data_IF_468454525746
#
_entry.id   IF_468454525746
#
_cell.length_a   1.000
_cell.length_b   1.000
_cell.length_c   1.000
_cell.angle_alpha   90.00
_cell.angle_beta   90.00
_cell.angle_gamma   90.00
#
_symmetry.space_group_name_H-M   'P 1'
#
loop_
_entity.id
_entity.type
_entity.pdbx_description
1 polymer ?
#
# COMPACT_ATOMS: atom_id res chain seq x y z
N UNK A 1 6.84 -9.71 12.25
CA UNK A 1 6.67 -8.36 12.52
C UNK A 1 6.41 -7.49 11.73
N UNK A 2 5.10 -7.45 11.41
CA UNK A 2 3.96 -7.19 10.98
C UNK A 2 2.52 -5.92 11.55
N UNK A 3 2.46 -5.91 12.48
CA UNK A 3 1.40 -5.09 12.83
C UNK A 3 2.39 -3.70 13.62
N UNK A 4 2.57 -2.62 12.47
CA UNK A 4 2.48 -1.05 13.00
C UNK A 4 1.63 -0.14 13.35
N UNK A 5 1.30 -0.58 14.78
CA UNK A 5 0.97 1.12 15.38
C UNK A 5 -0.50 2.05 15.27
N UNK A 6 -1.13 1.76 15.68
CA UNK A 6 -2.52 3.24 15.59
C UNK A 6 -1.83 4.30 16.15
N UNK A 7 -1.75 4.97 15.32
CA UNK A 7 -1.47 6.36 15.41
C UNK A 7 -3.22 7.38 15.93
N UNK A 8 -2.96 7.96 16.75
CA UNK A 8 -4.48 9.05 17.29
C UNK A 8 -3.75 10.07 16.46
N UNK A 9 -4.03 10.57 15.27
CA UNK A 9 -3.92 12.21 14.71
C UNK A 9 -5.04 13.02 15.40
N UNK A 10 -4.07 14.17 16.07
CA UNK A 10 -5.10 15.18 16.67
C UNK A 10 -4.87 16.42 15.66
N UNK A 11 -6.85 16.72 14.85
CA UNK A 11 -6.75 17.51 14.47
C UNK A 11 -6.96 18.94 14.50
N UNK A 12 -6.16 19.86 13.91
CA UNK A 12 -6.41 21.05 13.65
C UNK A 12 -7.27 21.58 14.15
N UNK A 13 -7.94 22.37 15.55
CA UNK A 13 -8.91 22.95 15.85
C UNK A 13 -9.90 23.09 15.51
N UNK A 14 -11.03 22.73 15.39
CA UNK A 14 -12.54 23.48 15.96
C UNK A 14 -13.58 22.97 14.70
N UNK A 15 -13.89 21.34 14.47
CA UNK A 15 -15.45 21.09 14.06
C UNK A 15 -15.80 19.76 14.73
N UNK A 16 -14.73 19.30 15.32
CA UNK A 16 -15.44 17.56 15.12
C UNK A 16 -15.51 16.93 17.07
N UNK A 17 -16.63 16.98 16.86
CA UNK A 17 -16.78 16.02 18.00
C UNK A 17 -16.44 14.34 18.78
N UNK A 18 -15.54 14.00 17.15
CA UNK A 18 -15.25 12.67 17.59
C UNK A 18 -13.39 13.00 17.23
N UNK A 19 -12.57 12.57 18.10
CA UNK A 19 -11.33 11.48 17.70
C UNK A 19 -11.06 10.61 16.36
N UNK A 20 -11.08 10.84 14.96
CA UNK A 20 -10.58 10.32 14.27
C UNK A 20 -9.53 9.35 14.34
N UNK A 21 -9.83 8.04 13.71
CA UNK A 21 -8.64 6.79 14.33
C UNK A 21 -8.57 6.80 12.16
N UNK A 22 -7.43 6.58 12.30
CA UNK A 22 -6.18 5.96 10.54
C UNK A 22 -5.73 4.76 11.28
N UNK A 23 -6.29 3.34 10.54
CA UNK A 23 -5.17 2.34 11.08
C UNK A 23 -4.74 2.31 9.49
N UNK A 24 -3.62 2.12 9.62
CA UNK A 24 -2.51 1.29 8.33
C UNK A 24 -2.21 -0.03 8.59
N UNK A 25 -2.92 -0.96 7.58
CA UNK A 25 -2.60 -2.32 7.54
C UNK A 25 -1.69 -2.53 6.02
N UNK A 26 -0.98 -3.21 6.17
CA UNK A 26 -0.01 -3.65 5.22
C UNK A 26 -0.12 -5.01 4.84
N UNK A 27 -0.58 -5.26 3.73
CA UNK A 27 -0.86 -7.15 3.27
C UNK A 27 -0.15 -7.76 3.99
N UNK A 28 -0.14 -9.07 3.65
CA UNK A 28 -0.02 -10.45 4.34
C UNK A 28 1.37 -10.27 3.66
N UNK A 29 2.22 -11.97 3.80
CA UNK A 29 2.87 -12.21 2.63
C UNK A 29 2.49 -12.57 1.55
N UNK A 30 2.81 -12.16 -0.14
CA UNK A 30 2.77 -12.89 -0.94
C UNK A 30 3.64 -13.72 -1.57
N UNK A 31 3.02 -14.54 -2.83
CA UNK A 31 3.98 -15.69 -3.29
C UNK A 31 5.64 -14.89 -3.52
N UNK A 32 5.03 -13.48 -4.35
CA UNK A 32 6.01 -13.27 -4.61
C UNK A 32 7.22 -12.51 -3.69
N UNK A 33 6.71 -12.57 -2.68
CA UNK A 33 7.38 -12.08 -1.63
C UNK A 33 8.28 -13.29 -0.70
N UNK A 34 7.44 -14.29 -0.59
CA UNK A 34 8.52 -15.30 -0.95
C UNK A 34 9.43 -15.85 -1.57
N UNK A 35 9.16 -15.75 -2.69
CA UNK A 35 10.31 -16.07 -3.73
C UNK A 35 10.97 -14.83 -3.94
N UNK A 36 11.16 -13.76 -3.42
CA UNK A 36 11.94 -12.43 -3.50
C UNK A 36 12.02 -12.07 -4.52
N UNK A 37 10.74 -11.80 -5.54
CA UNK A 37 10.70 -11.04 -6.66
C UNK A 37 9.91 -9.74 -6.57
N UNK A 38 10.59 -8.85 -7.59
CA UNK A 38 9.78 -7.32 -7.67
C UNK A 38 8.53 -7.33 -7.91
N UNK A 39 7.43 -7.29 -7.22
CA UNK A 39 6.07 -7.67 -7.35
C UNK A 39 5.30 -6.35 -8.38
N UNK A 40 5.52 -5.29 -7.29
CA UNK A 40 4.82 -3.75 -7.94
C UNK A 40 3.37 -4.32 -8.51
N UNK A 41 3.01 -3.50 -9.37
CA UNK A 41 1.76 -3.96 -9.86
C UNK A 41 1.11 -5.25 -10.08
N UNK A 42 2.01 -6.24 -10.43
CA UNK A 42 1.60 -7.47 -11.21
C UNK A 42 1.21 -8.38 -9.57
N UNK A 43 -0.30 -8.96 -9.93
CA UNK A 43 -1.13 -9.02 -8.99
C UNK A 43 -0.91 -10.95 -8.38
N UNK A 44 0.24 -10.61 -7.28
CA UNK A 44 0.64 -11.93 -6.78
C UNK A 44 -0.26 -12.30 -5.39
N UNK A 45 -0.65 -13.74 -5.77
CA UNK A 45 -1.46 -14.03 -4.39
C UNK A 45 -1.09 -13.65 -3.15
N UNK A 46 -1.25 -13.98 -2.10
CA UNK A 46 -1.02 -14.11 -0.70
C UNK A 46 -0.69 -15.64 -0.65
N UNK A 47 0.75 -15.44 0.28
CA UNK A 47 0.60 -17.38 1.14
C UNK A 47 -0.40 -17.81 1.93
N UNK A 48 -0.15 -19.02 2.20
CA UNK A 48 -1.18 -19.33 3.95
C UNK A 48 -0.32 -19.06 4.97
N UNK A 49 0.39 -18.59 5.18
CA UNK A 49 1.01 -17.21 5.99
C UNK A 49 0.46 -16.21 5.94
N UNK A 50 0.39 -15.42 4.57
CA UNK A 50 -0.20 -14.74 4.69
C UNK A 50 -1.34 -14.01 4.89
N UNK A 51 -2.49 -15.39 4.94
CA UNK A 51 -3.83 -14.86 5.06
C UNK A 51 -3.72 -15.23 6.48
N UNK A 52 -3.11 -15.84 7.19
CA UNK A 52 -3.21 -15.97 8.39
C UNK A 52 -2.60 -15.28 9.39
N UNK A 53 -1.16 -13.51 9.04
CA UNK A 53 -0.90 -12.77 8.92
C UNK A 53 -2.06 -11.67 9.22
N UNK A 54 -2.77 -12.03 7.99
CA UNK A 54 -4.25 -10.69 7.95
C UNK A 54 -5.54 -10.98 9.09
N UNK A 55 -5.53 -12.20 8.76
CA UNK A 55 -6.10 -12.77 9.99
C UNK A 55 -5.57 -12.20 11.53
N UNK A 56 -4.91 -12.43 11.83
CA UNK A 56 -3.94 -11.86 12.82
C UNK A 56 -4.13 -10.36 13.37
N UNK A 57 -4.01 -9.97 12.11
CA UNK A 57 -4.37 -8.36 12.20
C UNK A 57 -5.97 -8.02 12.76
N UNK A 58 -6.70 -8.52 12.03
CA UNK A 58 -7.98 -8.53 12.43
C UNK A 58 -8.61 -8.66 13.98
N UNK A 59 -7.89 -9.69 14.49
CA UNK A 59 -7.60 -10.21 15.60
C UNK A 59 -7.23 -9.17 16.90
N UNK A 60 -6.31 -8.79 16.33
CA UNK A 60 -5.55 -7.74 16.89
C UNK A 60 -6.33 -6.32 17.17
N UNK A 61 -7.05 -5.77 16.31
CA UNK A 61 -8.37 -5.03 16.17
C UNK A 61 -9.23 -4.99 17.19
N UNK A 62 -9.61 -6.49 17.28
CA UNK A 62 -10.69 -6.56 17.81
C UNK A 62 -10.35 -6.84 19.34
N UNK A 63 -9.14 -7.34 19.46
CA UNK A 63 -8.58 -7.39 21.29
C UNK A 63 -8.11 -5.86 21.51
N UNK A 64 -7.93 -4.86 20.72
CA UNK A 64 -7.96 -3.61 20.94
C UNK A 64 -8.92 -2.99 21.24
N UNK A 65 -9.93 -3.37 20.70
CA UNK A 65 -11.35 -2.28 20.74
C UNK A 65 -11.21 -1.01 19.70
N UNK A 66 -10.51 -1.22 18.66
CA UNK A 66 -10.21 -0.43 17.81
C UNK A 66 -10.88 -0.80 16.21
N UNK A 67 -12.14 -1.24 16.00
CA UNK A 67 -13.05 -1.70 14.69
C UNK A 67 -13.16 -0.15 13.81
N UNK A 68 -12.76 -0.80 12.76
CA UNK A 68 -13.06 0.31 11.94
C UNK A 68 -14.04 0.20 11.48
N UNK A 69 -14.93 1.08 10.63
CA UNK A 69 -16.04 1.51 10.71
C UNK A 69 -15.98 1.73 8.82
N UNK A 70 -15.19 1.72 7.87
CA UNK A 70 -15.23 2.09 6.68
C UNK A 70 -13.94 1.83 6.59
N UNK A 71 -13.17 0.61 4.88
CA UNK A 71 -12.02 0.27 4.77
C UNK A 71 -12.09 0.80 3.30
N UNK A 72 -10.50 1.40 3.02
CA UNK A 72 -10.37 1.70 2.01
C UNK A 72 -8.86 0.75 1.24
N UNK A 73 -8.92 0.11 0.40
CA UNK A 73 -7.57 -1.11 -0.23
C UNK A 73 -7.67 -0.49 -1.63
N UNK A 74 -6.45 -1.45 -2.00
CA UNK A 74 -5.74 -1.06 -3.27
C UNK A 74 -6.91 -1.92 -4.68
N UNK A 75 -6.74 -1.74 -5.92
CA UNK A 75 -6.95 -2.95 -7.13
C UNK A 75 -6.26 -4.27 -7.50
N UNK A 76 -5.28 -4.13 -6.06
CA UNK A 76 -4.55 -5.79 -6.26
C UNK A 76 -4.84 -6.85 -5.04
N UNK A 77 -5.06 -8.06 -5.43
CA UNK A 77 -5.85 -9.24 -4.97
C UNK A 77 -5.18 -9.07 -3.25
N UNK A 78 -4.17 -8.78 -3.00
CA UNK A 78 -3.44 -9.86 -1.87
C UNK A 78 -3.36 -8.40 -0.90
N UNK A 79 -3.91 -7.25 -1.12
CA UNK A 79 -4.50 -6.14 -0.37
C UNK A 79 -6.08 -5.94 0.10
N UNK A 80 -6.92 -6.58 -1.04
CA UNK A 80 -8.47 -7.27 -0.44
C UNK A 80 -8.49 -8.11 0.01
N UNK A 81 -7.93 -9.26 0.02
CA UNK A 81 -7.78 -10.44 0.52
C UNK A 81 -7.38 -9.97 1.99
N UNK A 82 -6.51 -9.23 2.02
CA UNK A 82 -5.54 -9.22 3.75
C UNK A 82 -6.74 -8.11 4.31
N UNK A 83 -7.41 -7.17 3.73
CA UNK A 83 -8.70 -6.86 4.12
C UNK A 83 -10.05 -7.53 5.01
N UNK A 84 -10.31 -8.28 3.37
CA UNK A 84 -11.54 -9.42 3.56
C UNK A 84 -11.11 -10.39 4.68
N UNK A 85 -9.82 -10.89 4.96
CA UNK A 85 -9.64 -11.43 6.36
C UNK A 85 -9.54 -10.98 7.61
N UNK A 86 -8.95 -10.02 7.64
CA UNK A 86 -8.83 -8.99 8.74
C UNK A 86 -10.25 -8.44 8.75
N UNK A 87 -11.42 -7.73 8.11
CA UNK A 87 -12.41 -7.81 8.61
C UNK A 87 -13.27 -8.79 9.46
N UNK A 88 -13.19 -10.34 8.41
CA UNK A 88 -14.09 -11.84 8.91
C UNK A 88 -13.51 -12.01 10.82
N UNK A 89 -12.24 -11.16 10.68
CA UNK A 89 -11.52 -11.79 12.18
C UNK A 89 -11.82 -10.50 13.01
N UNK A 90 -12.55 -9.28 13.05
CA UNK A 90 -12.72 -8.69 13.75
C UNK A 90 -14.02 -7.97 13.68
N UNK A 91 -15.28 -9.13 13.40
CA UNK A 91 -16.59 -9.12 12.62
C UNK A 91 -16.92 -8.17 12.31
N UNK A 92 -16.54 -7.65 11.31
CA UNK A 92 -16.68 -6.22 10.76
C UNK A 92 -16.62 -6.58 8.93
N UNK A 93 -16.87 -7.54 8.76
CA UNK A 93 -17.38 -7.38 7.16
C UNK A 93 -18.43 -7.15 6.59
N UNK A 94 -19.54 -6.65 7.05
CA UNK A 94 -20.31 -5.74 6.25
C UNK A 94 -20.26 -4.23 6.19
N UNK A 95 -19.25 -3.65 6.88
CA UNK A 95 -18.63 -2.15 6.61
C UNK A 95 -18.77 -2.11 5.30
N UNK A 96 -18.74 -0.91 4.56
CA UNK A 96 -18.13 -0.17 3.17
C UNK A 96 -16.86 -0.34 3.13
N UNK A 97 -16.54 -1.38 1.82
CA UNK A 97 -15.02 -1.13 1.54
C UNK A 97 -14.69 -0.64 -0.24
N UNK A 98 -13.68 0.32 0.19
CA UNK A 98 -13.79 1.36 -1.47
C UNK A 98 -12.23 1.14 -1.26
N UNK A 99 -12.40 0.60 -2.80
CA UNK A 99 -11.15 0.19 -4.01
C UNK A 99 -10.76 1.25 -4.59
N UNK A 100 -9.68 1.37 -4.68
CA UNK A 100 -8.71 2.84 -5.57
C UNK A 100 -7.31 1.90 -5.97
N UNK A 101 -6.99 2.01 -7.38
CA UNK A 101 -5.74 2.06 -7.54
C UNK A 101 -4.72 2.88 -7.38
N UNK A 102 -5.04 4.51 -6.63
CA UNK A 102 -4.31 5.25 -6.51
C UNK A 102 -3.15 4.69 -4.85
N UNK A 103 -3.99 3.29 -4.02
CA UNK A 103 -3.48 2.65 -2.99
C UNK A 103 -2.72 1.34 -3.55
N UNK A 104 -2.25 1.51 -4.71
CA UNK A 104 -1.66 -0.37 -5.44
C UNK A 104 -0.14 0.35 -4.77
N UNK A 105 0.49 -0.83 -4.82
CA UNK A 105 1.80 -1.05 -4.88
C UNK A 105 2.81 0.02 -5.60
N UNK A 106 3.74 0.42 -5.19
CA UNK A 106 4.73 1.38 -6.48
C UNK A 106 4.81 0.13 -7.22
N UNK A 107 4.99 0.81 -8.60
CA UNK A 107 5.23 0.36 -10.36
C UNK A 107 6.71 0.29 -9.91
N UNK A 108 7.54 -0.65 -10.30
CA UNK A 108 8.79 -1.33 -10.34
C UNK A 108 9.77 -1.62 -11.63
N UNK A 109 8.38 -1.02 -12.57
CA UNK A 109 9.16 -1.00 -13.93
C UNK A 109 9.40 -2.05 -14.07
N UNK A 110 10.47 -1.81 -15.43
CA UNK A 110 11.54 -3.58 -16.10
C UNK A 110 11.97 -4.17 -14.67
N UNK A 111 11.92 -3.79 -13.70
CA UNK A 111 12.26 -4.75 -12.49
C UNK A 111 11.12 -5.86 -12.06
N UNK A 112 10.06 -5.50 -12.43
CA UNK A 112 8.79 -6.53 -12.15
C UNK A 112 8.76 -7.88 -12.62
N UNK A 113 8.86 -8.58 -12.01
CA UNK A 113 9.43 -10.33 -11.80
C UNK A 113 10.82 -10.70 -12.02
N UNK A 114 11.83 -9.68 -11.45
CA UNK A 114 12.87 -9.90 -11.40
C UNK A 114 13.46 -10.15 -9.91
N UNK A 115 14.07 -11.37 -10.20
CA UNK A 115 14.88 -11.69 -8.28
C UNK A 115 15.22 -10.81 -7.98
N UNK A 116 15.59 -10.46 -6.55
CA UNK A 116 16.04 -9.09 -6.09
C UNK A 116 17.89 -9.58 -6.01
N UNK A 117 17.86 -10.88 -5.70
CA UNK A 117 19.43 -10.76 -5.65
C UNK A 117 19.82 -10.70 -6.72
N UNK A 118 19.47 -11.89 -7.60
CA UNK A 118 19.67 -11.57 -9.05
C UNK A 118 20.17 -10.50 -10.04
N UNK A 119 19.00 -9.31 -9.33
CA UNK A 119 19.35 -7.79 -10.08
C UNK A 119 20.28 -6.95 -9.10
N UNK A 120 20.26 -7.42 -8.11
CA UNK A 120 21.75 -6.73 -7.25
C UNK A 120 23.04 -7.56 -7.61
N UNK A 121 23.37 -8.87 -8.16
CA UNK A 121 24.30 -9.42 -8.49
C UNK A 121 24.31 -8.67 -10.29
N UNK A 122 23.30 -8.13 -10.96
CA UNK A 122 23.29 -7.75 -12.35
C UNK A 122 23.77 -6.40 -12.42
N UNK A 123 23.47 -5.71 -11.76
CA UNK A 123 23.43 -4.24 -11.77
C UNK A 123 24.40 -2.91 -10.29
N UNK A 124 24.45 -4.09 -9.81
CA UNK A 124 25.34 -3.91 -8.49
C UNK A 124 24.20 -3.67 -6.96
N UNK A 125 24.73 -4.00 -5.99
CA UNK A 125 23.77 -3.53 -4.39
C UNK A 125 23.10 -2.06 -4.64
N UNK A 126 24.33 -1.16 -4.69
CA UNK A 126 24.39 0.37 -4.57
C UNK A 126 22.95 0.92 -5.42
N UNK A 127 23.43 0.01 -7.11
CA UNK A 127 22.26 0.87 -7.70
C UNK A 127 20.71 0.24 -7.57
N UNK A 128 20.60 -0.86 -6.98
CA UNK A 128 19.29 -1.63 -6.82
C UNK A 128 18.90 -1.11 -5.45
N UNK A 129 19.82 -0.85 -4.31
CA UNK A 129 19.28 0.13 -3.35
C UNK A 129 19.16 1.44 -3.47
N UNK A 130 19.12 2.10 -4.66
CA UNK A 130 18.88 3.35 -5.26
C UNK A 130 17.34 3.35 -5.38
N UNK A 131 17.09 2.45 -6.43
CA UNK A 131 16.11 1.74 -6.75
C UNK A 131 14.54 1.14 -6.11
N UNK A 132 15.48 1.33 -4.61
CA UNK A 132 14.12 0.72 -4.04
C UNK A 132 14.09 1.28 -3.01
N UNK A 133 15.01 2.64 -2.44
CA UNK A 133 14.84 3.04 -1.37
C UNK A 133 14.90 4.74 -1.69
N UNK A 134 15.42 5.44 -2.82
CA UNK A 134 15.36 6.51 -3.01
C UNK A 134 14.08 7.46 -2.98
N UNK A 135 13.69 8.97 -2.65
CA UNK A 135 12.49 8.96 -2.62
C UNK A 135 12.04 10.11 -4.07
N UNK A 136 13.35 9.86 -5.14
CA UNK A 136 12.87 10.24 -6.28
C UNK A 136 13.32 10.09 -7.33
N UNK A 137 14.04 8.90 -7.75
CA UNK A 137 15.07 7.84 -8.32
C UNK A 137 14.10 6.83 -8.68
N UNK A 138 13.12 6.67 -9.98
CA UNK A 138 12.63 5.62 -10.03
C UNK A 138 12.97 4.35 -10.49
N UNK A 139 13.19 3.29 -10.96
CA UNK A 139 13.60 2.25 -11.70
C UNK A 139 13.15 2.41 -12.78
N UNK A 140 13.96 1.73 -14.23
CA UNK A 140 13.78 1.92 -15.39
C UNK A 140 12.30 1.31 -15.85
N UNK A 141 11.72 2.35 -17.07
CA UNK A 141 10.35 1.89 -17.52
C UNK A 141 10.12 0.54 -17.80
N UNK A 142 9.23 -0.02 -17.64
CA UNK A 142 8.64 -1.66 -18.03
C UNK A 142 8.53 -1.66 -19.62
N UNK A 143 8.99 -2.43 -19.69
CA UNK A 143 9.26 -3.12 -21.54
C UNK A 143 7.97 -3.08 -21.96
N UNK A 144 7.26 -2.91 -23.34
CA UNK A 144 5.94 -3.65 -23.56
C UNK A 144 6.69 -5.07 -23.32
N UNK A 145 7.56 -5.77 -23.87
CA UNK A 145 7.67 -7.45 -23.97
C UNK A 145 7.84 -7.66 -22.22
N UNK A 146 8.05 -7.28 -21.66
CA UNK A 146 7.83 -7.66 -20.09
C UNK A 146 6.62 -8.68 -19.95
N UNK A 147 7.31 -9.63 -19.78
CA UNK A 147 5.85 -10.62 -19.48
C UNK A 147 5.04 -10.40 -18.21
N UNK A 148 5.00 -9.41 -17.14
CA UNK A 148 4.65 -8.63 -16.38
C UNK A 148 4.20 -7.76 -16.42
N UNK A 149 3.86 -7.08 -17.35
CA UNK A 149 3.23 -6.03 -17.81
C UNK A 149 2.19 -5.80 -17.39
N UNK A 150 1.82 -4.82 -16.79
CA UNK A 150 0.09 -4.55 -16.08
C UNK A 150 -0.66 -3.92 -17.11
N UNK A 151 -0.33 -3.49 -18.34
CA UNK A 151 -0.67 -2.75 -18.84
C UNK A 151 -2.43 -3.16 -19.86
N UNK A 152 -2.34 -4.45 -19.74
CA UNK A 152 -3.63 -5.28 -20.49
C UNK A 152 -4.36 -5.88 -19.55
N UNK A 153 -4.34 -5.43 -17.69
CA UNK A 153 -4.46 -6.04 -17.01
C UNK A 153 -6.24 -4.85 -17.02
N UNK A 154 -6.99 -5.66 -16.96
CA UNK A 154 -8.86 -5.31 -17.11
C UNK A 154 -9.21 -4.59 -15.65
N UNK A 155 -8.70 -4.73 -14.68
CA UNK A 155 -8.47 -3.57 -13.65
C UNK A 155 -8.01 -2.38 -13.80
N UNK A 156 -7.22 -1.90 -14.74
CA UNK A 156 -6.68 -0.74 -14.63
C UNK A 156 -7.17 0.00 -16.46
N UNK A 157 -8.00 -0.71 -16.82
CA UNK A 157 -8.55 -0.67 -18.19
C UNK A 157 -9.74 0.93 -18.33
N UNK A 158 -9.74 1.53 -17.11
CA UNK A 158 -10.85 2.50 -16.47
C UNK A 158 -9.21 4.06 -15.92
N UNK A 159 -7.99 3.24 -16.17
CA UNK A 159 -7.51 4.46 -15.36
C UNK A 159 -6.60 5.13 -16.94
N UNK A 160 -7.04 6.10 -17.35
CA UNK A 160 -6.28 7.14 -18.53
C UNK A 160 -4.72 7.04 -18.88
N UNK A 161 -4.19 6.77 -19.75
CA UNK A 161 -3.29 6.34 -20.29
C UNK A 161 -2.38 7.09 -19.59
N UNK A 162 -2.46 8.74 -20.00
CA UNK A 162 -1.48 9.35 -19.44
C UNK A 162 -1.19 8.69 -17.88
N UNK A 163 -1.81 8.67 -17.06
CA UNK A 163 -1.90 8.00 -15.46
C UNK A 163 -1.52 6.51 -15.11
N UNK A 164 -1.02 6.38 -16.38
CA UNK A 164 -0.86 4.74 -16.21
C UNK A 164 0.75 5.02 -15.86
N UNK A 165 1.37 4.66 -14.63
CA UNK A 165 2.70 4.52 -14.25
C UNK A 165 3.78 3.31 -15.24
N UNK A 166 4.66 4.10 -15.66
CA UNK A 166 5.76 2.85 -16.37
C UNK A 166 6.48 2.71 -15.32
N UNK A 167 6.88 3.38 -14.46
CA UNK A 167 7.80 3.06 -13.13
C UNK A 167 7.87 3.96 -12.01
N UNK A 168 7.82 4.09 -10.64
CA UNK A 168 7.63 4.55 -10.20
C UNK A 168 8.67 4.93 -8.67
N UNK A 169 8.96 5.92 -8.65
CA UNK A 169 9.80 6.24 -7.33
C UNK A 169 8.79 6.24 -6.09
N UNK A 170 9.06 6.86 -4.99
CA UNK A 170 8.40 7.14 -3.88
C UNK A 170 7.28 8.44 -3.97
N UNK A 171 8.08 9.16 -4.29
CA UNK A 171 7.55 10.71 -4.70
C UNK A 171 6.16 10.75 -5.78
N UNK A 172 6.46 9.53 -6.85
CA UNK A 172 5.42 9.13 -7.68
C UNK A 172 3.98 8.54 -7.15
N UNK A 173 5.10 7.58 -6.42
CA UNK A 173 3.71 7.08 -5.16
C UNK A 173 2.69 7.86 -4.34
N UNK A 174 3.53 9.18 -3.59
CA UNK A 174 2.59 10.02 -2.94
C UNK A 174 1.97 11.17 -3.89
N UNK A 175 2.63 11.28 -5.20
CA UNK A 175 2.08 12.38 -5.83
C UNK A 175 0.47 11.54 -6.47
N UNK A 176 0.63 10.30 -6.35
CA UNK A 176 -0.99 9.68 -7.43
C UNK A 176 -1.45 9.47 -6.06
N UNK A 177 -1.25 9.65 -4.75
CA UNK A 177 -2.48 8.86 -3.70
C UNK A 177 -2.65 10.13 -3.06
N UNK A 178 -1.94 10.90 -2.61
CA UNK A 178 -2.59 12.55 -2.43
C UNK A 178 -4.36 12.58 -2.59
N UNK A 179 -4.30 13.09 -4.29
CA UNK A 179 -5.83 12.96 -4.51
C UNK A 179 -7.17 12.27 -3.93
N UNK A 180 -6.51 10.72 -3.69
CA UNK A 180 -7.34 9.79 -3.12
C UNK A 180 -7.75 10.03 -1.68
N UNK A 181 -6.31 10.32 -1.40
CA UNK A 181 -6.13 10.80 0.41
C UNK A 181 -7.37 12.06 0.32
N UNK A 182 -7.12 12.65 0.08
CA UNK A 182 -8.02 13.77 0.41
C UNK A 182 -9.62 13.99 -0.08
N UNK A 183 -9.62 13.32 -1.28
CA UNK A 183 -11.31 13.13 -1.63
C UNK A 183 -12.00 11.53 -1.25
N UNK A 184 -11.44 10.82 -0.63
CA UNK A 184 -12.04 9.48 -0.38
C UNK A 184 -11.57 9.59 1.13
N UNK A 185 -10.42 9.33 1.75
CA UNK A 185 -10.13 9.11 2.85
C UNK A 185 -10.41 9.88 4.00
N UNK A 186 -9.88 11.55 3.46
CA UNK A 186 -10.11 12.52 4.48
C UNK A 186 -11.34 12.50 4.97
N UNK A 187 -12.94 12.61 3.74
CA UNK A 187 -14.12 12.75 4.51
C UNK A 187 -14.50 12.03 5.35
N UNK A 188 -14.26 10.37 5.22
CA UNK A 188 -15.01 9.82 6.26
C UNK A 188 -14.09 9.74 7.79
N UNK A 189 -12.16 10.08 7.51
CA UNK A 189 -12.16 10.24 8.41
C UNK A 189 -12.62 11.95 9.57
N UNK A 190 -13.04 12.67 8.71
CA UNK A 190 -13.53 13.86 9.11
C UNK A 190 -14.82 13.85 9.33
N UNK A 191 -16.05 12.51 9.43
CA UNK A 191 -17.53 12.14 9.62
C UNK A 191 -16.79 11.62 11.18
N UNK A 192 -15.46 11.30 11.69
CA UNK A 192 -15.31 10.77 13.22
C UNK A 192 -15.28 9.23 12.63
N UNK A 193 -14.94 8.53 11.54
CA UNK A 193 -15.06 7.40 11.23
C UNK A 193 -13.75 6.75 11.85
N UNK A 194 -13.98 5.66 12.27
CA UNK A 194 -12.74 4.39 11.88
C UNK A 194 -12.20 4.07 11.16
N UNK A 195 -10.92 4.55 10.27
CA UNK A 195 -11.08 4.35 8.94
C UNK A 195 -9.93 2.98 8.46
N UNK A 196 -10.00 2.10 8.05
CA UNK A 196 -8.94 0.98 8.02
C UNK A 196 -8.43 1.52 6.28
N UNK A 197 -6.84 1.66 6.13
CA UNK A 197 -6.32 1.35 5.11
C UNK A 197 -5.79 0.37 5.05
N UNK A 198 -6.32 -0.83 4.22
CA UNK A 198 -5.41 -1.83 3.89
C UNK A 198 -4.88 -2.05 2.33
N UNK A 199 -3.68 -1.75 2.86
CA UNK A 199 -2.54 -1.35 1.21
C UNK A 199 -1.09 -2.39 1.19
N UNK A 200 -0.10 -1.37 0.76
CA UNK A 200 0.91 -2.20 0.16
C UNK A 200 2.36 -1.03 1.14
N UNK A 201 3.54 -1.98 1.17
CA UNK A 201 4.84 -1.47 2.09
C UNK A 201 4.49 0.37 1.02
N UNK A 202 4.94 0.67 0.08
CA UNK A 202 4.96 2.01 -0.28
C UNK A 202 4.18 2.83 -0.70
N UNK A 203 2.78 2.42 -0.95
CA UNK A 203 1.74 2.88 -0.47
C UNK A 203 1.34 3.88 1.04
N UNK A 204 1.44 3.04 2.04
CA UNK A 204 1.72 3.19 3.06
C UNK A 204 2.55 4.10 3.86
N UNK A 205 4.00 4.27 3.44
CA UNK A 205 5.01 4.73 3.74
C UNK A 205 5.02 5.68 2.93
N UNK A 206 4.36 6.27 1.52
CA UNK A 206 4.01 7.50 1.08
C UNK A 206 2.94 8.15 2.13
N UNK A 207 1.91 7.47 2.53
CA UNK A 207 1.21 8.62 3.09
C UNK A 207 2.03 8.83 4.73
N UNK A 208 2.06 7.52 5.80
CA UNK A 208 3.23 7.94 6.58
C UNK A 208 4.40 8.97 6.52
N UNK A 209 5.05 9.16 5.10
CA UNK A 209 5.58 10.14 4.78
C UNK A 209 5.27 11.64 5.32
N UNK A 210 3.77 11.72 4.25
CA UNK A 210 2.88 13.06 4.49
C UNK A 210 2.31 13.25 5.54
N UNK A 211 1.81 12.39 6.73
CA UNK A 211 1.37 12.16 7.93
C UNK A 211 2.26 12.96 9.34
N UNK A 212 3.26 12.51 8.80
CA UNK A 212 4.30 12.86 9.80
C UNK A 212 5.16 13.68 9.44
N UNK A 213 5.38 14.42 7.75
CA UNK A 213 6.35 15.11 7.84
C UNK A 213 7.37 14.94 7.69
N UNK A 214 7.38 14.00 7.72
CA UNK A 214 9.50 13.00 7.14
C UNK A 214 9.54 13.80 5.67
N UNK A 215 10.81 14.34 6.38
CA UNK A 215 11.98 14.49 5.45
C UNK A 215 12.11 13.48 3.96
N UNK A 216 13.13 13.93 2.94
CA UNK A 216 13.09 12.68 1.56
C UNK A 216 14.19 12.21 2.03
N UNK A 217 15.43 12.71 2.55
CA UNK A 217 16.25 11.68 3.39
C UNK A 217 15.95 10.97 4.61
N UNK A 218 15.19 11.23 5.72
CA UNK A 218 14.79 10.11 6.68
C UNK A 218 13.69 8.89 5.87
N UNK A 219 13.04 9.18 4.87
CA UNK A 219 12.12 8.67 4.20
C UNK A 219 12.69 7.31 4.13
N UNK A 220 14.05 7.52 3.25
CA UNK A 220 15.03 6.34 3.08
C UNK A 220 15.05 5.00 3.89
N UNK A 221 15.14 5.28 5.03
CA UNK A 221 15.35 4.72 6.22
C UNK A 221 14.01 4.09 7.22
N UNK A 222 12.63 4.47 6.75
CA UNK A 222 11.72 3.81 7.22
C UNK A 222 11.48 2.68 6.40
N UNK A 223 11.26 1.66 7.31
CA UNK A 223 10.97 0.11 6.50
C UNK A 223 9.39 -0.34 7.17
#
# INVERSE_FOLDING_TARGET
>A
RGARAVRRCRSARGMFAGMATLILLRHGQSEWNLENLFTGWYDAALTDLGRDEARAGGALLATKGVLPDVVHTSLQSRAIHTSELALAACDRSWIPVRRHWRLNERHYGDLTGRNKAETAERFGEDQVHIWRRSYDIPPPPIADDNAHNPNDDPRYAGIPAELRPEAECLKDVLDRALPYWYDGIVPDLASGATVLVAAHGNSLRALVKHLDDISDDEITALN
#
